data_IF_805640324123
#
_entry.id   IF_805640324123
#
_cell.length_a   1.000
_cell.length_b   1.000
_cell.length_c   1.000
_cell.angle_alpha   90.00
_cell.angle_beta   90.00
_cell.angle_gamma   90.00
#
_symmetry.space_group_name_H-M   'P 1'
#
loop_
_entity.id
_entity.type
_entity.pdbx_description
1 polymer ?
#
# COMPACT_ATOMS: atom_id res chain seq x y z
N UNK A 1 -12.68 -1.54 19.32
CA UNK A 1 -11.68 -1.69 20.44
C UNK A 1 -10.40 -1.96 19.54
N UNK A 2 -9.47 -1.61 20.04
CA UNK A 2 -7.60 -1.25 19.56
C UNK A 2 -7.01 -2.57 19.75
N UNK A 3 -6.94 -3.56 19.29
CA UNK A 3 -5.53 -4.05 19.45
C UNK A 3 -4.56 -4.26 20.69
N UNK A 4 -3.79 -4.24 20.94
CA UNK A 4 -2.85 -4.56 21.83
C UNK A 4 -1.06 -3.98 20.53
N UNK A 5 -0.92 -4.93 19.63
CA UNK A 5 -0.28 -5.16 18.92
C UNK A 5 -0.42 -3.65 17.89
N UNK A 6 -1.69 -3.25 17.72
CA UNK A 6 -1.70 -1.76 17.14
C UNK A 6 -1.62 -0.89 17.54
N UNK A 7 -1.44 -0.79 18.88
CA UNK A 7 -1.27 0.68 19.57
C UNK A 7 0.22 0.19 19.76
N UNK A 8 1.13 -0.80 19.95
CA UNK A 8 2.42 -0.51 19.91
C UNK A 8 2.61 -0.13 19.01
N UNK A 9 2.32 -0.67 17.77
CA UNK A 9 2.73 0.01 16.16
C UNK A 9 2.90 1.57 15.91
N UNK A 10 1.10 2.06 16.57
CA UNK A 10 0.92 3.20 16.00
C UNK A 10 2.23 4.38 17.37
N UNK A 11 2.32 3.54 18.61
CA UNK A 11 3.40 4.42 19.03
C UNK A 11 5.09 4.34 18.50
N UNK A 12 4.95 3.14 17.84
CA UNK A 12 6.34 3.46 17.17
C UNK A 12 6.42 3.90 15.81
N UNK A 13 5.04 4.43 15.24
CA UNK A 13 4.98 5.55 13.92
C UNK A 13 5.17 6.58 14.48
N UNK A 14 4.50 6.95 15.72
CA UNK A 14 4.54 8.58 15.63
C UNK A 14 6.00 8.91 16.63
N UNK A 15 6.78 7.85 17.54
CA UNK A 15 7.99 8.75 18.05
C UNK A 15 8.59 8.46 16.66
N UNK A 16 8.68 7.85 15.54
CA UNK A 16 9.45 8.10 13.99
C UNK A 16 9.31 9.04 12.94
N UNK A 17 8.04 9.89 13.74
CA UNK A 17 7.13 11.03 12.81
C UNK A 17 6.65 10.92 11.85
N UNK A 18 5.72 9.42 11.58
CA UNK A 18 5.07 8.97 10.89
C UNK A 18 3.63 8.99 11.55
N UNK A 19 3.21 10.15 12.02
CA UNK A 19 1.89 10.49 12.89
C UNK A 19 0.54 10.76 11.85
N UNK A 20 0.86 10.57 10.97
CA UNK A 20 -0.46 10.85 9.73
C UNK A 20 -0.42 9.32 9.66
N UNK A 21 0.17 8.54 9.52
CA UNK A 21 0.27 7.13 8.74
C UNK A 21 -0.67 6.18 10.15
N UNK A 22 0.08 6.73 11.94
CA UNK A 22 -0.50 6.13 12.67
C UNK A 22 -1.31 6.63 12.65
N UNK A 23 -2.69 7.60 12.61
CA UNK A 23 -3.94 8.54 12.47
C UNK A 23 -4.25 7.75 11.83
N UNK A 24 -4.03 6.96 10.29
CA UNK A 24 -4.78 7.07 9.43
C UNK A 24 -5.15 5.10 9.59
N UNK A 25 -3.98 4.46 10.28
CA UNK A 25 -4.46 3.07 10.87
C UNK A 25 -5.30 3.08 12.09
N UNK A 26 -5.01 3.98 12.97
CA UNK A 26 -6.27 4.01 14.04
C UNK A 26 -7.34 4.09 13.09
N UNK A 27 -7.75 4.95 12.54
CA UNK A 27 -9.16 5.49 11.44
C UNK A 27 -9.53 4.08 10.84
N UNK A 28 -8.66 4.06 10.55
CA UNK A 28 -9.28 3.20 9.90
C UNK A 28 -9.76 1.28 10.25
N UNK A 29 -8.58 0.97 11.47
CA UNK A 29 -9.25 0.28 12.34
C UNK A 29 -10.43 -0.03 13.19
N UNK A 30 -10.45 0.96 13.28
CA UNK A 30 -12.12 1.73 14.17
C UNK A 30 -13.28 2.04 13.52
N UNK A 31 -12.66 1.90 12.32
CA UNK A 31 -14.01 2.19 11.15
C UNK A 31 -14.48 0.93 10.39
N UNK A 32 -13.64 -0.02 10.58
CA UNK A 32 -13.27 -1.41 9.80
C UNK A 32 -13.26 -1.39 7.94
N UNK A 33 -13.06 -2.55 7.45
CA UNK A 33 -12.73 -2.23 6.19
C UNK A 33 -13.81 -2.34 5.03
N UNK A 34 -13.35 -1.63 4.04
CA UNK A 34 -14.46 -1.61 3.38
C UNK A 34 -14.49 -3.30 2.21
N UNK A 35 -15.98 -3.36 2.11
CA UNK A 35 -15.55 -5.15 1.22
C UNK A 35 -17.04 -4.93 0.37
N UNK A 36 -16.76 -5.54 -0.41
CA UNK A 36 -17.59 -5.63 -1.55
C UNK A 36 -19.21 -6.02 -1.27
N UNK A 37 -20.38 -5.37 -1.24
CA UNK A 37 -21.50 -5.35 -0.85
C UNK A 37 -22.31 -6.99 -1.18
N UNK A 38 -23.05 -7.90 -0.97
CA UNK A 38 -23.35 -8.72 -1.77
C UNK A 38 -24.81 -8.20 -2.15
N UNK A 39 -25.15 -7.00 -1.94
CA UNK A 39 -26.33 -6.72 -2.25
C UNK A 39 -27.06 -6.90 -4.23
N UNK A 40 -25.65 -7.35 -4.66
CA UNK A 40 -26.50 -7.72 -6.35
C UNK A 40 -27.82 -9.12 -6.12
N UNK A 41 -28.90 -8.80 -5.38
CA UNK A 41 -30.30 -9.22 -5.82
C UNK A 41 -30.40 -8.28 -7.48
N UNK A 42 -29.84 -9.66 -8.25
CA UNK A 42 -30.72 -10.19 -9.50
C UNK A 42 -30.11 -10.69 -10.28
N UNK A 43 -30.01 -11.89 -10.06
CA UNK A 43 -30.22 -12.91 -11.37
C UNK A 43 -30.93 -12.69 -12.23
N UNK A 44 -30.40 -11.93 -13.26
CA UNK A 44 -31.50 -11.71 -14.81
C UNK A 44 -30.31 -12.80 -15.54
N UNK A 45 -30.90 -13.65 -16.11
CA UNK A 45 -30.12 -14.61 -17.14
C UNK A 45 -30.07 -13.93 -18.08
N UNK A 46 -28.59 -13.32 -18.53
CA UNK A 46 -28.04 -12.50 -20.11
C UNK A 46 -28.59 -13.80 -20.87
N UNK A 47 -29.22 -13.36 -21.60
CA UNK A 47 -29.71 -14.79 -22.72
C UNK A 47 -28.51 -13.86 -24.08
N UNK A 48 -27.85 -14.84 -23.98
CA UNK A 48 -26.71 -14.75 -25.00
C UNK A 48 -27.13 -13.82 -26.18
N UNK A 49 -27.20 -13.14 -26.63
CA UNK A 49 -26.90 -11.97 -27.84
C UNK A 49 -25.33 -11.14 -27.65
N UNK A 50 -24.43 -12.11 -28.63
CA UNK A 50 -23.33 -11.25 -28.47
C UNK A 50 -22.90 -10.45 -30.02
N UNK A 51 -23.45 -9.52 -29.08
CA UNK A 51 -23.42 -8.45 -30.70
C UNK A 51 -21.64 -7.78 -30.24
N UNK A 52 -20.26 -8.46 -30.62
CA UNK A 52 -18.83 -7.89 -30.64
C UNK A 52 -18.86 -6.26 -31.23
N UNK A 53 -19.47 -4.94 -30.73
CA UNK A 53 -19.23 -4.06 -30.84
C UNK A 53 -19.08 -2.56 -29.54
N UNK A 54 -19.28 -3.50 -28.50
CA UNK A 54 -19.09 -2.57 -27.11
C UNK A 54 -17.45 -2.23 -26.81
N UNK A 55 -16.98 -1.37 -27.24
CA UNK A 55 -15.47 -0.98 -27.04
C UNK A 55 -16.15 -0.59 -24.98
N UNK A 56 -14.95 -1.27 -24.40
CA UNK A 56 -15.97 -1.09 -22.55
C UNK A 56 -15.52 0.16 -22.29
N UNK A 57 -16.73 1.20 -21.94
CA UNK A 57 -16.39 2.59 -22.02
C UNK A 57 -16.15 2.23 -20.30
N UNK A 58 -14.75 3.21 -20.55
CA UNK A 58 -14.09 3.37 -18.78
C UNK A 58 -14.92 4.09 -17.55
N UNK A 59 -16.35 3.44 -17.39
CA UNK A 59 -16.99 4.04 -16.37
C UNK A 59 -18.08 3.41 -15.29
N UNK A 60 -17.33 3.87 -14.02
CA UNK A 60 -18.18 3.19 -12.63
C UNK A 60 -17.85 1.95 -12.52
N UNK A 61 -17.01 1.83 -11.52
CA UNK A 61 -16.77 1.21 -10.14
C UNK A 61 -18.14 1.45 -9.28
N UNK A 62 -18.84 1.93 -9.26
CA UNK A 62 -19.68 2.26 -8.30
C UNK A 62 -20.26 0.88 -7.45
N UNK A 63 -19.92 -0.32 -7.25
CA UNK A 63 -20.19 -1.29 -6.60
C UNK A 63 -20.51 -0.95 -5.18
N UNK A 64 -21.50 -1.73 -4.39
CA UNK A 64 -22.07 -0.76 -3.17
C UNK A 64 -20.97 -1.45 -2.48
N UNK A 65 -20.11 -0.82 -1.58
CA UNK A 65 -19.01 -1.48 -0.52
C UNK A 65 -19.72 -0.60 0.80
N UNK A 66 -19.33 -1.66 1.76
CA UNK A 66 -19.92 -1.43 3.33
C UNK A 66 -18.88 -1.26 4.10
N UNK A 67 -18.70 -1.42 5.49
CA UNK A 67 -17.86 -1.53 6.35
C UNK A 67 -18.13 -2.25 6.86
N UNK A 68 -16.70 -3.07 7.34
CA UNK A 68 -16.92 -4.43 8.32
C UNK A 68 -16.02 -4.22 9.22
N UNK A 69 -16.33 -4.39 10.66
CA UNK A 69 -15.92 -4.44 11.62
C UNK A 69 -14.70 -5.40 11.34
N UNK A 70 -13.44 -4.85 11.94
CA UNK A 70 -12.23 -5.79 12.41
C UNK A 70 -11.75 -6.55 13.25
N UNK A 71 -12.21 -7.93 13.20
CA UNK A 71 -11.20 -8.61 14.17
C UNK A 71 -10.22 -8.40 15.09
N UNK A 72 -10.21 -8.48 16.42
CA UNK A 72 -9.08 -7.93 17.37
C UNK A 72 -7.75 -8.89 16.65
N UNK A 73 -8.10 -10.11 16.45
CA UNK A 73 -6.84 -10.65 15.94
C UNK A 73 -6.84 -10.38 14.50
N UNK A 74 -7.44 -9.84 13.41
CA UNK A 74 -7.26 -9.53 12.16
C UNK A 74 -6.52 -7.79 12.28
N UNK A 75 -6.65 -7.40 13.04
CA UNK A 75 -6.76 -5.43 13.03
C UNK A 75 -4.56 -5.31 13.00
N UNK A 76 -3.31 -6.48 13.59
CA UNK A 76 -2.43 -6.31 12.79
C UNK A 76 -2.31 -6.54 11.73
N UNK A 77 -2.83 -7.25 11.01
CA UNK A 77 -2.42 -7.85 9.60
C UNK A 77 -3.31 -6.40 8.53
N UNK A 78 -4.47 -5.53 8.77
CA UNK A 78 -4.50 -4.80 8.29
C UNK A 78 -4.25 -3.37 8.84
N UNK A 79 -3.87 -3.55 9.97
CA UNK A 79 -2.62 -2.03 9.78
C UNK A 79 -1.44 -2.58 9.37
N UNK A 80 -0.40 -3.72 8.76
CA UNK A 80 0.25 -4.27 8.44
C UNK A 80 0.33 -3.75 6.55
N UNK A 81 -0.88 -3.94 6.74
CA UNK A 81 -1.54 -3.75 4.77
C UNK A 81 -1.42 -2.09 4.49
N UNK A 82 -1.72 -1.68 5.43
CA UNK A 82 -1.88 0.07 5.33
C UNK A 82 -0.04 0.36 5.44
N UNK A 83 0.50 0.01 5.71
CA UNK A 83 2.14 0.35 5.90
C UNK A 83 2.43 -0.02 4.61
N UNK A 84 2.19 -1.46 4.51
CA UNK A 84 2.93 -1.68 2.73
C UNK A 84 2.04 -0.47 1.69
N UNK A 85 0.77 -0.53 2.10
CA UNK A 85 -0.12 0.26 0.29
C UNK A 85 0.44 1.83 0.51
N UNK A 86 1.13 1.91 1.86
CA UNK A 86 1.85 3.46 1.48
C UNK A 86 3.24 3.51 1.97
N UNK A 87 3.86 2.96 2.42
CA UNK A 87 5.38 2.65 2.40
C UNK A 87 6.29 1.81 1.25
N UNK A 88 5.81 0.35 1.23
CA UNK A 88 6.53 -0.03 0.14
C UNK A 88 6.12 -0.24 -0.95
N UNK A 89 4.49 -0.13 -1.33
CA UNK A 89 4.36 -0.03 -2.77
C UNK A 89 5.02 1.14 -3.69
N UNK A 90 4.76 2.02 -2.73
CA UNK A 90 5.04 3.59 -3.67
C UNK A 90 6.62 3.98 -3.90
N UNK A 91 7.24 2.70 -2.99
CA UNK A 91 8.96 2.80 -3.08
C UNK A 91 9.02 2.33 -3.99
N UNK A 92 8.72 0.81 -4.03
CA UNK A 92 8.64 -0.21 -5.44
C UNK A 92 8.53 0.15 -6.81
N UNK A 93 7.33 1.05 -6.80
CA UNK A 93 6.56 1.72 -8.06
C UNK A 93 7.83 2.49 -9.01
N UNK A 94 8.40 3.46 -7.33
CA UNK A 94 8.97 4.33 -7.93
C UNK A 94 10.09 3.89 -8.30
N UNK A 95 11.04 2.91 -7.41
CA UNK A 95 12.24 2.57 -8.02
C UNK A 95 11.83 1.30 -9.87
N UNK A 96 10.40 0.88 -9.80
CA UNK A 96 10.86 0.37 -11.36
C UNK A 96 10.57 2.05 -12.15
N UNK A 97 9.72 2.45 -12.02
CA UNK A 97 9.69 3.88 -12.77
C UNK A 97 10.94 4.38 -13.58
N UNK A 98 11.83 4.26 -12.19
CA UNK A 98 13.18 4.80 -12.69
C UNK A 98 13.76 3.54 -13.57
N UNK A 99 13.82 2.34 -13.19
CA UNK A 99 14.72 1.58 -13.84
C UNK A 99 14.10 1.85 -15.34
N UNK A 100 12.49 1.63 -15.48
CA UNK A 100 12.11 1.62 -17.03
C UNK A 100 12.75 3.33 -17.80
N UNK A 101 12.34 4.05 -16.92
CA UNK A 101 12.90 5.31 -17.66
C UNK A 101 14.46 5.52 -18.21
N UNK A 102 15.96 4.51 -17.29
CA UNK A 102 16.68 4.76 -17.21
C UNK A 102 16.89 3.81 -18.71
N UNK A 103 15.95 2.94 -19.08
CA UNK A 103 16.28 1.64 -20.23
C UNK A 103 15.57 2.42 -21.53
N UNK A 104 15.02 3.35 -21.45
CA UNK A 104 14.41 4.54 -22.46
C UNK A 104 15.72 4.99 -22.99
N UNK A 105 16.75 5.50 -21.91
CA UNK A 105 17.53 6.46 -22.31
C UNK A 105 18.94 6.05 -21.72
N UNK A 106 19.21 5.41 -23.17
CA UNK A 106 20.63 5.22 -23.33
C UNK A 106 21.60 4.93 -22.83
N UNK A 107 21.98 4.13 -21.41
CA UNK A 107 22.31 3.84 -20.87
C UNK A 107 22.32 4.35 -19.17
N UNK A 108 21.69 6.12 -19.15
CA UNK A 108 21.61 6.92 -17.80
C UNK A 108 20.90 6.79 -17.78
N UNK A 109 21.26 6.77 -15.81
CA UNK A 109 20.29 6.32 -14.60
C UNK A 109 19.71 7.56 -14.65
N UNK A 110 18.05 7.79 -14.87
CA UNK A 110 17.02 8.61 -14.09
C UNK A 110 16.36 8.35 -12.96
N UNK A 111 16.36 9.52 -12.23
CA UNK A 111 15.98 10.03 -11.23
C UNK A 111 14.82 10.55 -10.92
N UNK A 112 13.86 10.39 -10.15
CA UNK A 112 12.50 11.00 -10.39
C UNK A 112 12.84 12.09 -8.49
N UNK A 113 12.60 13.29 -8.51
CA UNK A 113 12.92 14.16 -7.50
C UNK A 113 11.14 14.22 -7.49
N UNK A 114 11.17 14.42 -6.51
CA UNK A 114 10.12 15.16 -5.45
C UNK A 114 10.04 16.43 -5.21
N UNK A 115 9.05 17.51 -5.53
CA UNK A 115 8.87 18.66 -5.34
C UNK A 115 7.56 19.23 -4.80
N UNK A 116 7.66 20.14 -3.60
CA UNK A 116 6.64 20.63 -2.76
C UNK A 116 6.81 22.06 -3.09
N UNK A 117 6.50 23.02 -3.07
CA UNK A 117 6.26 24.55 -3.49
C UNK A 117 7.14 25.00 -3.57
N UNK A 118 8.11 24.74 -4.92
CA UNK A 118 9.37 24.59 -5.64
C UNK A 118 10.65 24.23 -5.33
N UNK A 119 10.28 23.71 -3.18
CA UNK A 119 11.36 23.04 -3.26
C UNK A 119 11.69 21.17 -3.05
N UNK A 120 12.47 21.02 -3.52
CA UNK A 120 13.19 19.66 -4.01
C UNK A 120 13.00 19.19 -2.41
N UNK A 121 11.84 18.00 -2.57
CA UNK A 121 12.20 17.28 -1.11
C UNK A 121 12.88 16.55 -1.68
N UNK A 122 14.94 16.74 -1.43
CA UNK A 122 15.89 15.85 -1.50
C UNK A 122 15.67 14.92 0.41
N UNK A 123 14.64 13.68 -0.16
CA UNK A 123 15.02 12.71 0.75
C UNK A 123 16.11 11.69 0.29
N UNK A 124 17.03 12.73 1.31
CA UNK A 124 18.46 12.05 1.38
C UNK A 124 18.67 11.10 0.27
N UNK A 125 18.88 11.82 -1.30
CA UNK A 125 19.05 11.23 -2.38
C UNK A 125 20.09 10.47 -2.63
N UNK A 126 21.07 10.68 -2.16
CA UNK A 126 22.39 10.27 -2.12
C UNK A 126 22.29 8.85 -1.18
N UNK A 127 21.20 8.52 -0.65
CA UNK A 127 21.39 6.94 -0.19
C UNK A 127 21.62 5.98 -1.17
N UNK A 128 20.48 5.78 -2.14
CA UNK A 128 20.22 5.09 -3.19
C UNK A 128 20.37 5.09 -4.10
N UNK A 129 20.51 4.28 -5.21
CA UNK A 129 20.54 4.49 -6.54
C UNK A 129 19.42 4.64 -7.56
N UNK A 130 19.27 4.94 -8.47
CA UNK A 130 17.85 5.30 -9.29
C UNK A 130 17.77 4.15 -9.59
N UNK A 131 16.66 3.82 -9.36
CA UNK A 131 16.07 2.20 -9.32
C UNK A 131 16.10 0.84 -7.93
N UNK A 132 16.65 1.20 -7.33
CA UNK A 132 16.69 0.45 -6.01
C UNK A 132 15.73 0.05 -5.24
N UNK A 133 15.07 -0.70 -4.73
CA UNK A 133 14.14 -1.38 -4.51
C UNK A 133 14.47 -2.02 -2.70
N UNK A 134 15.71 -2.09 -2.31
CA UNK A 134 16.40 -3.14 -1.41
C UNK A 134 15.43 -2.59 -0.36
N UNK A 135 15.45 -1.32 0.18
CA UNK A 135 15.21 -1.20 1.28
C UNK A 135 13.16 -0.93 1.39
N UNK A 136 12.62 -0.97 0.30
CA UNK A 136 11.24 -1.37 0.51
C UNK A 136 11.11 -3.10 0.53
N UNK A 137 11.94 -3.88 -0.06
CA UNK A 137 12.00 -5.28 -0.06
C UNK A 137 12.18 -5.63 1.76
N UNK A 138 13.25 -5.38 2.35
CA UNK A 138 13.83 -4.96 3.55
C UNK A 138 12.38 -4.83 4.59
N UNK A 139 11.83 -3.50 4.49
CA UNK A 139 11.01 -3.61 4.58
C UNK A 139 9.72 -4.53 4.53
N UNK A 140 9.18 -5.04 3.89
CA UNK A 140 8.24 -5.77 3.76
C UNK A 140 8.39 -6.90 4.14
N UNK A 141 9.54 -7.58 4.19
CA UNK A 141 10.39 -8.96 4.75
C UNK A 141 9.80 -8.86 6.23
N UNK A 142 10.00 -7.38 7.18
CA UNK A 142 10.29 -7.17 8.69
C UNK A 142 8.60 -7.25 8.69
N UNK A 143 8.07 -6.86 7.72
CA UNK A 143 6.62 -6.74 8.22
C UNK A 143 5.67 -8.16 8.10
N UNK A 144 6.05 -8.70 7.10
CA UNK A 144 5.39 -10.06 6.82
C UNK A 144 6.23 -11.11 8.22
N UNK A 145 7.23 -11.07 8.60
CA UNK A 145 7.77 -11.67 10.10
C UNK A 145 6.84 -11.23 11.37
N UNK A 146 6.35 -9.86 11.40
CA UNK A 146 5.98 -9.12 12.29
C UNK A 146 4.24 -10.55 12.20
N UNK A 147 3.96 -10.75 10.68
CA UNK A 147 2.48 -11.61 11.07
C UNK A 147 2.64 -13.00 10.95
N UNK A 148 4.22 -14.07 10.97
CA UNK A 148 4.89 -14.86 11.08
C UNK A 148 5.07 -15.24 12.05
N UNK A 149 5.07 -14.51 13.68
CA UNK A 149 5.70 -14.42 14.77
C UNK A 149 6.88 -15.01 14.47
N UNK A 150 7.85 -15.07 13.28
CA UNK A 150 9.31 -15.52 13.46
C UNK A 150 10.21 -14.13 14.23
N UNK A 151 11.34 -14.66 14.89
CA UNK A 151 12.16 -13.94 15.70
C UNK A 151 13.62 -13.54 14.74
N UNK A 152 13.87 -12.47 14.80
CA UNK A 152 14.91 -12.00 13.71
C UNK A 152 16.23 -12.74 13.71
N UNK A 153 16.44 -13.02 12.44
CA UNK A 153 18.15 -13.74 12.18
C UNK A 153 19.06 -12.76 12.72
N UNK A 154 19.84 -12.89 13.68
CA UNK A 154 20.86 -12.42 14.09
C UNK A 154 22.08 -12.49 13.02
N UNK A 155 22.39 -11.34 12.49
CA UNK A 155 23.50 -11.75 11.39
C UNK A 155 24.67 -11.40 12.25
N UNK A 156 25.35 -12.25 11.96
CA UNK A 156 26.50 -12.42 13.01
C UNK A 156 27.73 -11.80 12.24
#
# INVERSE_FOLDING_TARGET
MISRDVRRLVLILEAEGYGFLAGEILSEVDSGRLVPSDDSGDDVPLEAGFDTDTIPDGRSEDRPCRRQPIPLDEQLAEAIRILRLRLVEPARRLAEAERLAGDLTIGEPMRFVLVEDDEVISARSDLVAPGDDRFAVKLNDLLSRILSDEPPMEVG
#
